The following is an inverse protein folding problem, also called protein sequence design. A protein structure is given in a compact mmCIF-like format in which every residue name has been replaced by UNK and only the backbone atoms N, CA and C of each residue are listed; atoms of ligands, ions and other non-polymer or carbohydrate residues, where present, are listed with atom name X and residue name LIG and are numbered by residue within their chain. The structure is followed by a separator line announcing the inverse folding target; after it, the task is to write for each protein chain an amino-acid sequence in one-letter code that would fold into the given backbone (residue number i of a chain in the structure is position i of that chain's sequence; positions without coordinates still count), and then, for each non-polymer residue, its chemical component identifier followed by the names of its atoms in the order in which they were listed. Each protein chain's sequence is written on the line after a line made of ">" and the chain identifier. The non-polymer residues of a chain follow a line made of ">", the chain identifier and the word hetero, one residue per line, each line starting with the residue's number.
data_IF_745723256873
#
_entry.id   IF_745723256873
#
_cell.length_a   1.000
_cell.length_b   1.000
_cell.length_c   1.000
_cell.angle_alpha   90.00
_cell.angle_beta   90.00
_cell.angle_gamma   90.00
#
_symmetry.space_group_name_H-M   'P 1'
#
loop_
_entity.id
_entity.type
_entity.pdbx_description
1 polymer ?
#
# COMPACT_ATOMS: atom_id res chain seq x y z
N UNK A 1 -14.51 35.04 -27.85
CA UNK A 1 -15.85 34.11 -27.43
C UNK A 1 -15.62 32.69 -27.04
N UNK A 2 -14.26 31.98 -27.64
CA UNK A 2 -13.62 30.51 -27.59
C UNK A 2 -12.60 30.55 -26.16
N UNK A 3 -12.07 31.98 -25.41
CA UNK A 3 -11.55 31.25 -23.82
C UNK A 3 -12.67 31.56 -23.09
N UNK A 4 -14.07 31.41 -22.96
CA UNK A 4 -14.93 31.10 -21.97
C UNK A 4 -15.50 29.78 -21.77
N UNK A 5 -15.83 29.22 -22.97
CA UNK A 5 -15.93 28.14 -23.41
C UNK A 5 -15.00 26.95 -22.38
N UNK A 6 -13.57 26.85 -22.92
CA UNK A 6 -12.81 26.37 -22.31
C UNK A 6 -12.58 26.81 -21.08
N UNK A 7 -12.43 27.49 -20.02
CA UNK A 7 -12.32 27.75 -19.07
C UNK A 7 -14.09 27.20 -18.04
N UNK A 8 -15.29 27.51 -18.81
CA UNK A 8 -15.99 26.47 -18.08
C UNK A 8 -16.09 25.29 -18.90
N UNK A 9 -15.25 24.49 -19.50
CA UNK A 9 -14.73 23.19 -19.44
C UNK A 9 -14.08 22.85 -18.50
N UNK A 10 -12.68 23.41 -18.11
CA UNK A 10 -11.99 23.02 -17.00
C UNK A 10 -12.66 23.33 -15.50
N UNK A 11 -13.59 24.28 -15.55
CA UNK A 11 -14.24 23.81 -14.25
C UNK A 11 -15.60 23.08 -14.32
N UNK A 12 -15.78 22.55 -15.03
CA UNK A 12 -16.82 21.61 -14.72
C UNK A 12 -15.83 19.89 -14.38
N UNK A 13 -14.71 20.13 -15.44
CA UNK A 13 -13.76 19.10 -14.95
C UNK A 13 -13.08 18.96 -13.64
N UNK A 14 -13.04 20.20 -13.04
CA UNK A 14 -12.66 20.18 -11.85
C UNK A 14 -13.68 19.81 -10.71
N UNK A 15 -15.03 20.27 -10.83
CA UNK A 15 -16.23 19.62 -9.98
C UNK A 15 -16.30 18.03 -10.36
N UNK A 16 -16.36 17.40 -11.18
CA UNK A 16 -16.39 16.27 -11.46
C UNK A 16 -15.05 15.55 -11.08
N UNK A 17 -13.75 15.65 -10.88
CA UNK A 17 -12.78 15.24 -10.27
C UNK A 17 -12.77 15.21 -8.55
N UNK A 18 -13.47 16.29 -8.15
CA UNK A 18 -13.98 16.97 -6.70
C UNK A 18 -14.96 15.79 -6.33
N UNK A 19 -15.93 15.53 -6.71
CA UNK A 19 -17.63 14.31 -6.51
C UNK A 19 -16.77 13.61 -6.66
N UNK A 20 -15.98 12.73 -7.80
CA UNK A 20 -15.36 11.34 -8.03
C UNK A 20 -14.56 11.11 -6.61
N UNK A 21 -13.56 12.21 -6.00
CA UNK A 21 -12.78 11.98 -4.74
C UNK A 21 -13.50 12.12 -3.60
N UNK A 22 -14.55 13.04 -3.15
CA UNK A 22 -15.36 12.64 -2.15
C UNK A 22 -15.96 11.32 -2.34
N UNK A 23 -16.43 11.11 -3.35
CA UNK A 23 -17.40 9.47 -3.86
C UNK A 23 -16.42 8.20 -2.59
N UNK A 24 -15.09 8.41 -3.53
CA UNK A 24 -14.10 7.66 -3.29
C UNK A 24 -13.61 7.96 -1.56
N UNK A 25 -13.48 8.79 -1.03
CA UNK A 25 -12.91 8.94 0.36
C UNK A 25 -14.25 8.71 1.22
N UNK A 26 -15.68 8.62 0.99
CA UNK A 26 -16.73 7.97 1.69
C UNK A 26 -16.87 6.70 1.58
N UNK A 27 -16.37 5.85 0.24
CA UNK A 27 -16.49 4.43 0.33
C UNK A 27 -15.57 4.09 1.02
N UNK A 28 -14.00 4.45 1.26
CA UNK A 28 -13.36 4.36 1.49
C UNK A 28 -13.13 3.95 3.60
N UNK A 29 -13.98 5.30 3.56
CA UNK A 29 -14.16 5.02 5.11
C UNK A 29 -15.47 4.48 5.91
N UNK A 30 -16.16 3.48 4.79
CA UNK A 30 -16.86 2.55 5.22
C UNK A 30 -17.00 1.37 5.85
N UNK A 31 -15.98 0.86 4.44
CA UNK A 31 -15.42 -0.83 4.57
C UNK A 31 -14.72 -1.27 4.55
N UNK A 32 -13.15 -0.90 4.46
CA UNK A 32 -11.95 -1.03 4.51
C UNK A 32 -11.55 -2.28 4.08
N UNK A 33 -10.76 -1.94 3.50
CA UNK A 33 -9.98 -2.56 2.23
C UNK A 33 -10.00 -3.42 1.09
N UNK A 34 -9.79 -2.61 0.13
CA UNK A 34 -9.10 -3.25 -1.21
C UNK A 34 -10.37 -4.38 -2.43
N UNK A 35 -11.15 -4.94 -1.71
CA UNK A 35 -11.85 -6.06 -2.91
C UNK A 35 -13.23 -5.28 -3.43
N UNK A 36 -14.22 -4.71 -2.48
CA UNK A 36 -15.12 -3.45 -2.75
C UNK A 36 -14.95 -2.29 -3.99
N UNK A 37 -13.87 -2.04 -4.02
CA UNK A 37 -13.09 -1.01 -4.38
C UNK A 37 -13.66 -0.69 -6.10
N UNK A 38 -13.11 -2.25 -6.49
CA UNK A 38 -13.74 -2.08 -8.08
C UNK A 38 -14.79 -1.64 -8.39
N UNK A 39 -15.96 -3.06 -7.81
CA UNK A 39 -17.30 -2.66 -8.22
C UNK A 39 -18.03 -1.45 -7.66
N UNK A 40 -18.25 -0.92 -6.59
CA UNK A 40 -18.60 0.27 -6.39
C UNK A 40 -17.97 1.43 -7.56
N UNK A 41 -16.83 1.75 -7.84
CA UNK A 41 -16.27 2.62 -8.71
C UNK A 41 -16.71 2.47 -10.09
N UNK A 42 -16.56 1.14 -10.60
CA UNK A 42 -16.88 0.76 -12.02
C UNK A 42 -18.68 1.18 -12.14
N UNK A 43 -19.82 0.87 -11.18
CA UNK A 43 -21.13 1.70 -10.96
C UNK A 43 -21.10 2.76 -11.27
N UNK A 44 -19.68 3.84 -10.27
CA UNK A 44 -19.93 5.21 -10.28
C UNK A 44 -19.41 6.01 -11.92
N UNK A 45 -18.55 5.31 -12.46
CA UNK A 45 -18.52 5.24 -13.78
C UNK A 45 -19.39 4.83 -14.97
N UNK A 46 -19.71 3.83 -14.51
CA UNK A 46 -21.30 3.42 -15.60
C UNK A 46 -22.06 4.72 -15.70
N UNK A 47 -22.39 5.35 -14.14
CA UNK A 47 -23.36 5.85 -14.54
C UNK A 47 -23.31 7.44 -14.71
N UNK A 48 -21.81 7.86 -15.06
CA UNK A 48 -21.11 9.19 -15.97
C UNK A 48 -20.73 8.94 -16.78
N UNK A 49 -20.47 7.82 -17.48
CA UNK A 49 -20.41 7.86 -18.83
C UNK A 49 -22.28 7.69 -19.43
N UNK A 50 -22.60 7.45 -18.85
CA UNK A 50 -24.47 7.37 -19.00
C UNK A 50 -24.91 8.81 -18.90
N UNK A 51 -24.91 10.13 -18.09
CA UNK A 51 -24.52 10.75 -17.79
C UNK A 51 -24.50 11.94 -19.34
N UNK A 52 -23.03 11.56 -20.01
CA UNK A 52 -22.09 12.43 -21.14
C UNK A 52 -22.31 11.81 -22.10
N UNK A 53 -23.67 10.89 -22.64
CA UNK A 53 -24.21 10.90 -23.63
C UNK A 53 -23.61 10.48 -25.08
N UNK A 54 -22.89 9.28 -25.28
CA UNK A 54 -22.31 8.87 -26.15
C UNK A 54 -21.22 8.01 -26.03
N UNK A 55 -21.19 6.56 -26.05
CA UNK A 55 -20.73 6.07 -27.25
C UNK A 55 -21.44 4.27 -27.34
N UNK A 56 -22.59 4.20 -27.74
CA UNK A 56 -22.97 2.93 -28.47
C UNK A 56 -21.37 1.57 -29.00
N UNK A 57 -21.20 0.82 -27.56
CA UNK A 57 -21.00 0.09 -28.14
C UNK A 57 -21.59 -0.96 -28.75
N UNK A 58 -21.06 -1.40 -30.30
CA UNK A 58 -22.31 -2.13 -31.00
C UNK A 58 -22.83 -3.10 -30.35
N UNK A 59 -23.69 -3.54 -29.89
CA UNK A 59 -24.33 -4.76 -29.34
C UNK A 59 -24.37 -5.52 -29.76
N UNK A 60 -23.33 -6.22 -30.11
CA UNK A 60 -23.60 -7.80 -30.60
C UNK A 60 -22.86 -8.81 -29.18
N UNK A 61 -23.09 -8.58 -28.11
CA UNK A 61 -23.24 -9.27 -27.38
C UNK A 61 -24.73 -9.19 -26.43
N UNK A 62 -25.85 -8.89 -27.09
CA UNK A 62 -26.97 -9.20 -26.09
C UNK A 62 -27.56 -10.78 -26.68
N UNK A 63 -26.96 -11.09 -25.14
CA UNK A 63 -27.43 -12.18 -24.64
C UNK A 63 -26.60 -12.77 -23.96
N UNK A 64 -27.02 -13.11 -22.38
CA UNK A 64 -26.67 -13.84 -21.49
C UNK A 64 -25.41 -13.99 -20.71
N UNK A 65 -25.05 -12.66 -20.24
CA UNK A 65 -24.02 -12.39 -19.18
C UNK A 65 -24.67 -11.44 -17.96
N UNK A 66 -25.86 -11.54 -17.36
CA UNK A 66 -26.14 -10.55 -16.11
C UNK A 66 -25.03 -11.12 -14.92
N UNK A 67 -24.14 -10.13 -14.71
CA UNK A 67 -22.91 -10.05 -13.14
C UNK A 67 -24.37 -10.67 -11.97
N UNK A 68 -23.94 -12.11 -11.76
CA UNK A 68 -24.47 -12.62 -10.97
C UNK A 68 -24.00 -12.24 -9.63
N UNK A 69 -24.63 -11.64 -8.55
CA UNK A 69 -23.89 -11.24 -7.24
C UNK A 69 -23.85 -12.41 -6.40
N UNK A 70 -22.25 -12.80 -6.32
CA UNK A 70 -21.62 -14.30 -5.55
C UNK A 70 -21.91 -13.47 -4.21
N UNK A 71 -22.87 -14.14 -3.15
CA UNK A 71 -22.54 -13.99 -2.34
C UNK A 71 -22.06 -15.13 -1.10
N UNK A 72 -20.70 -14.84 -0.39
CA UNK A 72 -20.19 -15.82 0.42
C UNK A 72 -20.96 -16.28 1.78
N UNK A 73 -21.67 -17.62 1.81
CA UNK A 73 -22.13 -17.61 3.21
C UNK A 73 -21.19 -17.72 4.26
N UNK A 74 -20.61 -16.89 4.90
CA UNK A 74 -19.75 -16.81 6.18
C UNK A 74 -20.35 -18.18 7.62
N UNK A 75 -19.78 -19.10 7.61
CA UNK A 75 -20.21 -19.73 9.19
C UNK A 75 -18.97 -19.24 9.75
N UNK A 76 -18.93 -19.21 11.05
CA UNK A 76 -18.15 -18.70 12.24
C UNK A 76 -17.32 -20.11 12.44
N UNK A 77 -17.74 -21.48 12.53
CA UNK A 77 -16.93 -22.05 12.05
C UNK A 77 -15.85 -22.65 11.14
N UNK A 78 -16.32 -22.19 10.47
CA UNK A 78 -15.43 -22.21 8.71
C UNK A 78 -14.53 -21.01 8.91
N UNK A 79 -14.81 -20.16 9.19
CA UNK A 79 -14.11 -18.77 9.91
C UNK A 79 -13.32 -18.82 10.55
N UNK A 80 -13.05 -20.05 11.87
CA UNK A 80 -12.40 -20.04 12.22
C UNK A 80 -11.41 -21.17 12.33
N UNK A 81 -11.90 -21.87 11.70
CA UNK A 81 -11.29 -23.05 10.79
C UNK A 81 -10.24 -22.43 9.60
N UNK A 82 -10.55 -21.65 9.11
CA UNK A 82 -9.66 -20.96 8.29
C UNK A 82 -8.50 -19.87 8.52
N UNK A 83 -9.18 -18.94 9.52
CA UNK A 83 -8.24 -18.68 10.42
C UNK A 83 -7.07 -19.35 11.01
N UNK A 84 -7.01 -20.36 11.25
CA UNK A 84 -6.04 -21.31 12.12
C UNK A 84 -5.24 -22.08 11.14
N UNK A 85 -5.26 -21.71 9.87
CA UNK A 85 -4.83 -22.31 8.71
C UNK A 85 -3.45 -21.88 8.67
N UNK A 86 -3.17 -20.51 8.35
CA UNK A 86 -1.99 -19.56 8.44
C UNK A 86 -1.51 -19.11 9.57
N UNK A 87 -2.07 -19.65 11.01
CA UNK A 87 -1.18 -19.13 12.34
C UNK A 87 0.51 -19.85 12.63
N UNK A 88 1.70 -19.20 12.02
CA UNK A 88 2.51 -19.45 12.97
C UNK A 88 2.69 -19.92 13.77
N UNK A 89 3.65 -21.40 13.98
CA UNK A 89 3.52 -22.24 15.06
C UNK A 89 4.35 -21.17 16.11
N UNK A 90 3.51 -21.40 17.71
CA UNK A 90 4.58 -20.65 18.10
C UNK A 90 5.74 -21.51 18.64
N UNK A 91 6.24 -21.97 18.53
CA UNK A 91 7.35 -22.60 18.43
C UNK A 91 8.09 -22.10 17.13
N UNK A 92 7.93 -21.50 16.19
CA UNK A 92 8.70 -20.69 15.58
C UNK A 92 9.31 -18.85 16.08
N UNK A 93 8.52 -18.88 17.16
CA UNK A 93 9.26 -17.91 18.11
C UNK A 93 10.20 -18.15 19.15
N UNK A 94 10.25 -19.29 18.96
CA UNK A 94 11.44 -20.05 20.00
C UNK A 94 12.52 -20.73 19.20
N UNK A 95 12.67 -20.81 18.07
CA UNK A 95 13.25 -21.41 17.49
C UNK A 95 14.51 -20.84 17.12
N UNK A 96 15.82 -20.09 17.68
CA UNK A 96 16.41 -19.16 17.24
C UNK A 96 17.35 -19.79 16.04
N UNK A 97 17.34 -18.83 14.93
CA UNK A 97 18.15 -18.68 13.83
C UNK A 97 19.79 -18.79 14.10
N UNK A 98 20.68 -19.58 12.72
CA UNK A 98 21.53 -20.03 12.51
C UNK A 98 22.50 -18.64 13.17
N UNK A 99 23.05 -18.17 13.89
CA UNK A 99 23.87 -17.52 14.48
C UNK A 99 24.87 -17.11 12.74
N UNK A 100 25.28 -17.57 12.34
CA UNK A 100 26.54 -17.28 11.50
C UNK A 100 25.81 -16.70 9.87
N UNK A 101 24.04 -16.96 9.92
CA UNK A 101 23.55 -16.74 8.72
C UNK A 101 23.11 -14.98 9.52
N UNK A 102 22.62 -15.19 10.95
CA UNK A 102 22.03 -14.23 11.36
C UNK A 102 23.05 -12.57 11.57
N UNK A 103 24.22 -13.10 11.73
CA UNK A 103 25.79 -12.16 11.48
C UNK A 103 25.37 -11.54 10.24
N UNK A 104 25.61 -12.52 9.18
CA UNK A 104 25.58 -12.16 7.35
C UNK A 104 24.88 -11.39 6.93
N UNK A 105 23.56 -11.55 7.64
CA UNK A 105 22.16 -10.80 7.06
C UNK A 105 22.27 -8.96 7.92
N UNK A 106 22.97 -9.18 9.44
CA UNK A 106 22.89 -8.03 9.50
C UNK A 106 24.03 -7.20 9.22
N UNK A 107 25.54 -7.97 8.70
CA UNK A 107 26.90 -7.29 8.19
C UNK A 107 25.85 -6.75 6.50
N UNK A 108 25.46 -7.57 5.98
CA UNK A 108 24.49 -6.50 4.67
C UNK A 108 23.86 -5.82 5.20
N UNK A 109 23.02 -5.84 6.05
CA UNK A 109 21.87 -5.03 6.25
C UNK A 109 22.51 -3.60 6.46
N UNK A 110 23.83 -3.40 7.49
CA UNK A 110 24.00 -2.25 7.59
C UNK A 110 24.97 -1.35 6.74
N UNK A 111 25.74 -2.41 5.74
CA UNK A 111 26.83 -1.88 4.14
C UNK A 111 25.27 -1.21 3.64
N UNK A 112 24.39 -1.67 3.47
CA UNK A 112 22.99 -0.69 2.80
C UNK A 112 22.77 0.22 3.44
N UNK A 113 22.93 0.06 4.75
CA UNK A 113 21.93 1.41 5.44
C UNK A 113 23.41 2.69 5.48
N UNK A 114 24.42 2.13 5.53
CA UNK A 114 25.44 3.09 4.96
C UNK A 114 25.63 3.58 3.58
N UNK A 115 24.74 2.97 2.65
CA UNK A 115 24.87 3.32 1.50
C UNK A 115 23.03 4.26 1.32
N UNK A 116 22.42 3.95 1.97
CA UNK A 116 21.52 4.88 2.14
C UNK A 116 21.73 6.11 2.93
N UNK A 117 22.46 6.23 4.12
CA UNK A 117 22.95 7.50 4.80
C UNK A 117 24.21 8.32 3.85
N UNK A 118 24.75 7.99 2.98
CA UNK A 118 25.15 8.41 1.50
C UNK A 118 24.29 9.15 0.70
N UNK A 119 23.37 8.21 0.51
CA UNK A 119 22.05 9.11 -0.25
C UNK A 119 21.44 9.63 0.81
N UNK A 120 21.45 10.01 1.62
CA UNK A 120 20.79 10.86 2.35
C UNK A 120 21.53 12.08 2.71
N UNK A 121 22.92 11.76 2.93
CA UNK A 121 23.52 12.72 2.82
C UNK A 121 23.54 14.26 1.47
N UNK A 122 23.83 13.25 0.22
CA UNK A 122 23.08 13.74 -0.91
C UNK A 122 22.41 14.41 -1.30
N UNK A 123 21.05 14.12 -0.75
CA UNK A 123 19.70 14.55 -0.71
C UNK A 123 19.87 15.76 -0.53
N UNK A 124 20.36 15.91 0.71
CA UNK A 124 20.35 17.34 1.80
C UNK A 124 21.41 18.37 0.78
N UNK A 125 22.35 17.64 0.05
CA UNK A 125 23.68 18.90 -0.30
C UNK A 125 22.65 19.22 -1.47
N UNK A 126 21.79 18.21 -2.77
CA UNK A 126 20.58 18.74 -3.11
C UNK A 126 19.79 20.01 -2.68
N UNK A 127 19.03 19.30 -1.66
CA UNK A 127 18.19 20.50 -1.24
C UNK A 127 18.24 21.41 -1.36
N UNK A 128 19.78 21.71 -0.68
CA UNK A 128 19.98 23.36 -0.59
C UNK A 128 20.18 24.25 -2.13
N UNK A 129 20.40 23.94 -2.87
CA UNK A 129 20.35 24.02 -4.11
C UNK A 129 18.64 24.37 -4.80
N UNK A 130 18.31 23.41 -4.73
CA UNK A 130 16.89 23.68 -5.29
C UNK A 130 15.28 24.60 -4.83
N UNK A 131 14.47 24.91 -5.54
CA UNK A 131 13.74 25.62 -5.00
C UNK A 131 12.21 24.80 -4.41
N UNK A 132 11.56 25.10 -3.92
CA UNK A 132 10.61 24.30 -2.83
C UNK A 132 9.17 23.78 -3.73
N UNK A 133 9.16 24.55 -4.36
CA UNK A 133 8.43 23.52 -5.54
C UNK A 133 8.97 22.68 -6.38
N UNK A 134 9.51 22.86 -6.56
CA UNK A 134 10.27 21.51 -7.24
C UNK A 134 11.17 20.17 -6.42
N UNK A 135 10.93 20.65 -5.08
CA UNK A 135 11.34 19.88 -3.96
C UNK A 135 9.65 19.04 -3.47
N UNK A 136 8.82 19.54 -3.86
CA UNK A 136 7.46 19.07 -3.46
C UNK A 136 7.40 17.86 -5.01
N UNK A 137 7.59 18.40 -5.82
CA UNK A 137 7.35 17.45 -7.11
C UNK A 137 8.57 16.10 -7.17
N UNK A 138 9.67 16.51 -6.41
CA UNK A 138 10.65 15.38 -6.75
C UNK A 138 10.68 14.32 -5.45
N UNK A 139 9.96 14.84 -4.07
CA UNK A 139 9.91 14.07 -2.85
C UNK A 139 8.16 12.86 -3.27
N UNK A 140 7.60 13.03 -4.50
CA UNK A 140 6.22 12.50 -4.82
C UNK A 140 6.97 11.51 -5.51
N UNK A 141 8.04 11.28 -6.24
CA UNK A 141 8.82 10.59 -7.21
C UNK A 141 9.46 9.33 -6.90
N UNK A 142 10.57 9.76 -6.07
CA UNK A 142 11.52 9.26 -5.43
C UNK A 142 11.12 9.25 -3.90
N UNK A 143 11.12 7.64 -3.47
CA UNK A 143 11.52 7.36 -2.32
C UNK A 143 11.88 7.97 -1.48
N UNK A 144 11.50 8.70 -0.05
CA UNK A 144 12.09 9.20 0.72
C UNK A 144 14.07 8.58 1.47
N UNK A 145 14.99 8.76 1.21
CA UNK A 145 15.86 8.26 1.86
C UNK A 145 15.78 7.82 2.93
N UNK A 146 15.48 9.08 3.89
CA UNK A 146 15.36 9.28 5.69
C UNK A 146 14.44 7.37 5.89
N UNK A 147 13.53 7.52 5.12
CA UNK A 147 12.37 6.66 5.67
C UNK A 147 12.85 5.55 5.39
N UNK A 148 13.48 5.25 4.18
CA UNK A 148 14.37 4.05 3.87
C UNK A 148 15.15 3.65 4.92
N UNK A 149 16.06 4.55 5.54
CA UNK A 149 17.13 4.26 6.47
C UNK A 149 16.29 4.03 7.54
N UNK A 150 15.20 4.16 8.04
CA UNK A 150 14.51 4.12 9.57
C UNK A 150 13.77 2.69 9.44
N UNK A 151 13.56 2.57 8.15
CA UNK A 151 12.50 0.66 8.17
C UNK A 151 13.58 -0.17 7.71
N UNK A 152 15.15 0.46 8.04
CA UNK A 152 15.73 -0.66 8.17
C UNK A 152 16.41 -0.40 9.58
N UNK A 153 16.70 0.19 10.04
CA UNK A 153 17.45 0.47 11.28
C UNK A 153 16.00 -0.54 12.39
N UNK A 154 14.63 -0.62 12.15
CA UNK A 154 13.92 -0.63 13.09
C UNK A 154 13.86 -2.48 12.20
N UNK A 155 13.64 -3.20 11.59
CA UNK A 155 14.60 -4.06 10.99
C UNK A 155 15.78 -4.99 11.69
N UNK A 156 16.62 -4.16 11.53
CA UNK A 156 17.83 -4.94 12.36
C UNK A 156 17.81 -4.98 13.94
N UNK A 157 16.91 -3.95 14.35
CA UNK A 157 17.11 -3.61 16.03
C UNK A 157 15.60 -4.99 16.40
N UNK A 158 14.86 -5.28 15.83
CA UNK A 158 13.75 -6.28 15.78
C UNK A 158 14.36 -7.22 15.72
N UNK A 159 15.13 -7.56 14.75
CA UNK A 159 15.63 -9.40 14.36
C UNK A 159 16.38 -9.16 15.87
N UNK A 160 17.28 -8.62 16.50
CA UNK A 160 18.91 -8.74 17.33
C UNK A 160 17.65 -8.91 18.36
N UNK A 161 17.20 -8.00 19.15
CA UNK A 161 15.96 -8.03 20.35
C UNK A 161 15.15 -9.25 20.26
N UNK A 162 15.19 -9.67 19.27
CA UNK A 162 13.95 -11.30 19.44
C UNK A 162 15.29 -12.43 19.52
N UNK A 163 16.40 -12.73 18.93
CA UNK A 163 17.20 -13.50 18.44
C UNK A 163 17.69 -13.61 20.16
N UNK A 164 18.51 -12.42 20.46
CA UNK A 164 18.90 -12.13 21.93
C UNK A 164 17.81 -12.91 23.24
N UNK A 165 16.23 -12.26 23.19
CA UNK A 165 15.78 -12.58 23.77
C UNK A 165 15.45 -14.03 23.68
N UNK A 166 15.24 -15.13 22.89
CA UNK A 166 14.95 -16.35 22.47
C UNK A 166 16.43 -16.96 22.61
N UNK A 167 17.37 -16.45 22.97
CA UNK A 167 18.71 -17.12 22.89
C UNK A 167 18.63 -17.29 24.54
N UNK A 168 18.10 -15.97 25.49
CA UNK A 168 18.21 -15.79 27.25
C UNK A 168 17.06 -16.78 27.56
N UNK A 169 15.88 -16.71 26.73
CA UNK A 169 14.73 -17.95 27.11
C UNK A 169 14.74 -18.87 27.11
N UNK A 170 15.71 -19.29 25.84
CA UNK A 170 16.29 -21.38 25.88
C UNK A 170 17.37 -21.61 26.98
N UNK A 171 18.59 -20.43 27.40
CA UNK A 171 19.08 -21.14 28.75
C UNK A 171 18.22 -21.41 29.74
N UNK A 172 17.15 -20.30 29.94
CA UNK A 172 16.60 -20.49 31.21
C UNK A 172 15.22 -22.20 31.33
N UNK A 173 14.65 -21.68 30.24
CA UNK A 173 13.32 -22.68 30.25
C UNK A 173 13.73 -24.35 29.55
N UNK A 174 14.97 -24.31 28.82
CA UNK A 174 15.50 -25.47 27.95
C UNK A 174 16.31 -26.45 28.92
N UNK A 175 16.57 -26.03 30.09
CA UNK A 175 17.87 -26.40 30.82
C UNK A 175 17.56 -28.37 31.29
#
# INVERSE_FOLDING_TARGET
>A
MIARTKVQAIKKCFRLEQILLQAIGAEATRTGVEETYFMGVYTQFESIANFMGGILIPSTVEKSFLPVSVKYTRNELEQKMLLNLHKKSWKDGLTLADYNEHCSINESTVQEMLESAKNYNKALEDEEKMTPEQLAIKNVVKQDPKRHLEEKVDKVVQNNIVQYLGAMLDTIVFK
#
